data_IF_854598458201
#
_entry.id   IF_854598458201
#
_cell.length_a   1.000
_cell.length_b   1.000
_cell.length_c   1.000
_cell.angle_alpha   90.00
_cell.angle_beta   90.00
_cell.angle_gamma   90.00
#
_symmetry.space_group_name_H-M   'P 1'
#
loop_
_entity.id
_entity.type
_entity.pdbx_description
1 polymer ?
#
# COMPACT_ATOMS: atom_id res chain seq x y z
N UNK A 1 10.99 24.79 3.07
CA UNK A 1 10.27 23.79 4.41
C UNK A 1 11.40 22.55 4.31
N UNK A 2 11.77 22.27 5.58
CA UNK A 2 12.64 21.16 5.99
C UNK A 2 12.00 20.14 5.72
N UNK A 3 12.90 19.42 4.66
CA UNK A 3 12.71 17.38 4.59
C UNK A 3 13.04 16.82 4.87
N UNK A 4 13.86 17.23 5.40
CA UNK A 4 14.57 15.86 6.74
C UNK A 4 13.14 15.05 7.47
N UNK A 5 13.27 13.57 7.16
CA UNK A 5 11.80 13.02 7.95
C UNK A 5 12.27 12.35 8.95
N UNK A 6 11.47 11.51 9.98
CA UNK A 6 12.11 10.76 10.81
C UNK A 6 13.03 9.46 10.59
N UNK A 7 12.72 8.94 9.19
CA UNK A 7 13.21 7.79 8.65
C UNK A 7 13.12 6.40 9.25
N UNK A 8 11.70 6.32 9.80
CA UNK A 8 11.29 4.98 10.60
C UNK A 8 10.81 4.47 9.08
N UNK A 9 10.89 3.33 8.92
CA UNK A 9 10.47 2.28 7.84
C UNK A 9 8.85 1.37 8.04
N UNK A 10 8.47 1.38 6.62
CA UNK A 10 7.40 0.34 7.38
C UNK A 10 7.59 -0.79 7.74
N UNK A 11 6.68 -0.75 9.16
CA UNK A 11 6.52 -2.28 10.34
C UNK A 11 5.37 -3.16 9.09
N UNK A 12 5.60 -4.70 9.61
CA UNK A 12 4.56 -5.42 9.37
C UNK A 12 3.10 -4.91 9.56
N UNK A 13 2.56 -4.41 10.76
CA UNK A 13 1.16 -4.00 11.12
C UNK A 13 1.10 -2.47 9.75
N UNK A 14 1.47 -2.02 9.57
CA UNK A 14 1.58 -0.75 8.61
C UNK A 14 0.50 -1.01 7.49
N UNK A 15 1.31 -2.77 6.82
CA UNK A 15 0.58 -3.07 5.96
C UNK A 15 -0.43 -3.57 6.10
N UNK A 16 -0.54 -4.85 7.45
CA UNK A 16 -2.08 -5.47 7.78
C UNK A 16 -3.31 -4.17 7.63
N UNK A 17 -2.66 -2.60 8.17
CA UNK A 17 -3.72 -1.36 8.81
C UNK A 17 -4.06 -1.20 7.00
N UNK A 18 -3.53 -1.13 6.14
CA UNK A 18 -3.20 -0.50 5.23
C UNK A 18 -4.43 -1.23 4.23
N UNK A 19 -4.39 -2.72 4.50
CA UNK A 19 -4.85 -3.94 3.64
C UNK A 19 -6.34 -4.31 3.63
N UNK A 20 -6.57 -3.89 5.22
CA UNK A 20 -7.85 -3.58 5.95
C UNK A 20 -8.60 -2.38 5.61
N UNK A 21 -7.91 -0.99 5.46
CA UNK A 21 -8.82 -0.17 5.14
C UNK A 21 -8.81 -0.05 3.69
N UNK A 22 -8.26 -0.74 2.69
CA UNK A 22 -8.49 -0.65 1.30
C UNK A 22 -9.43 -1.67 0.86
N UNK A 23 -9.61 -3.25 1.71
CA UNK A 23 -10.37 -4.10 1.78
C UNK A 23 -9.53 -5.04 0.46
N UNK A 24 -8.41 -5.25 0.61
CA UNK A 24 -7.40 -6.18 -0.16
C UNK A 24 -6.59 -6.90 0.55
N UNK A 25 -5.77 -8.31 -0.19
CA UNK A 25 -5.15 -8.79 0.53
C UNK A 25 -3.66 -7.79 1.16
N UNK A 26 -3.37 -8.19 2.29
CA UNK A 26 -1.87 -7.82 2.43
C UNK A 26 -0.69 -7.71 1.39
N UNK A 27 -0.74 -9.17 0.48
CA UNK A 27 0.19 -9.75 -0.54
C UNK A 27 0.19 -8.09 -1.72
N UNK A 28 -1.63 -7.86 -2.04
CA UNK A 28 -1.58 -7.10 -2.70
C UNK A 28 -1.25 -5.78 -2.51
N UNK A 29 -1.30 -5.18 -1.21
CA UNK A 29 -1.01 -3.78 -0.94
C UNK A 29 1.07 -3.93 -0.83
N UNK A 30 1.81 -4.73 -0.26
CA UNK A 30 2.68 -5.26 -0.62
C UNK A 30 3.24 -4.93 -2.09
N UNK A 31 2.70 -5.84 -2.94
CA UNK A 31 2.51 -5.89 -4.61
C UNK A 31 3.40 -4.41 -5.08
N UNK A 32 2.06 -3.41 -4.44
CA UNK A 32 1.96 -1.74 -5.13
C UNK A 32 3.09 -0.99 -4.38
N UNK A 33 3.40 -1.53 -3.01
CA UNK A 33 4.68 -0.99 -2.49
C UNK A 33 5.96 -1.25 -2.75
N UNK A 34 6.05 -2.33 -3.83
CA UNK A 34 7.58 -2.85 -4.08
C UNK A 34 7.73 -2.43 -5.46
N UNK A 35 6.63 -2.44 -6.40
CA UNK A 35 6.79 -1.94 -7.40
C UNK A 35 6.74 -0.33 -7.77
N UNK A 36 6.16 0.18 -7.09
CA UNK A 36 6.04 2.14 -6.84
C UNK A 36 7.15 2.52 -6.11
N UNK A 37 7.74 1.37 -4.96
CA UNK A 37 9.09 1.97 -4.41
C UNK A 37 9.66 1.66 -4.95
N UNK A 38 11.05 2.71 -5.22
CA UNK A 38 12.28 2.51 -5.13
C UNK A 38 13.08 2.19 -3.96
N UNK A 39 12.71 1.28 -3.20
CA UNK A 39 13.24 0.29 -1.88
C UNK A 39 12.80 1.12 -0.61
N UNK A 40 13.01 2.85 -0.83
CA UNK A 40 12.61 3.47 0.60
C UNK A 40 12.23 4.59 0.37
N UNK A 41 11.77 5.40 0.87
CA UNK A 41 10.61 6.38 1.17
C UNK A 41 11.95 7.87 1.42
N UNK A 42 13.04 7.14 1.75
CA UNK A 42 13.84 8.16 2.29
C UNK A 42 14.88 8.19 2.03
N UNK A 43 15.78 8.89 1.15
CA UNK A 43 17.11 8.77 0.98
C UNK A 43 18.52 8.81 1.81
N UNK A 44 19.63 8.57 2.00
CA UNK A 44 20.69 8.48 2.71
C UNK A 44 20.78 9.44 3.77
N UNK A 45 20.37 10.08 3.13
CA UNK A 45 20.34 11.80 4.23
C UNK A 45 18.87 11.54 4.94
N UNK A 46 18.35 11.13 4.66
CA UNK A 46 17.48 11.11 5.52
C UNK A 46 16.35 12.13 4.99
N UNK A 47 16.32 12.74 3.80
CA UNK A 47 15.50 12.91 2.88
C UNK A 47 14.18 12.83 2.61
N UNK A 48 13.23 13.12 2.62
CA UNK A 48 12.43 12.49 2.06
C UNK A 48 12.36 12.39 0.40
N UNK A 49 12.21 11.08 0.11
CA UNK A 49 13.03 11.42 -1.92
C UNK A 49 11.56 11.58 -2.44
N UNK A 50 12.24 12.22 -3.76
CA UNK A 50 11.01 13.08 -4.83
C UNK A 50 11.67 12.87 -5.82
N UNK A 51 10.76 13.11 -7.14
CA UNK A 51 10.82 13.54 -7.99
C UNK A 51 10.41 15.27 -8.70
N UNK A 52 10.52 16.07 -9.35
CA UNK A 52 9.63 17.03 -10.05
C UNK A 52 9.36 16.73 -11.41
N UNK A 53 8.20 17.28 -11.76
CA UNK A 53 8.19 16.90 -12.70
C UNK A 53 7.41 18.27 -13.78
N UNK A 54 8.56 18.88 -14.76
CA UNK A 54 8.83 19.72 -15.19
C UNK A 54 7.08 20.32 -16.29
N UNK A 55 7.43 18.94 -16.87
CA UNK A 55 5.78 18.76 -17.48
C UNK A 55 4.58 19.21 -16.66
N UNK A 56 4.36 18.62 -15.34
CA UNK A 56 3.31 18.84 -14.48
C UNK A 56 3.74 20.73 -13.99
N UNK A 57 5.00 21.01 -14.05
CA UNK A 57 5.32 22.48 -13.50
C UNK A 57 4.68 23.42 -14.49
N UNK A 58 5.12 22.77 -16.15
CA UNK A 58 4.52 23.54 -17.05
C UNK A 58 2.83 23.58 -17.25
N UNK A 59 2.49 22.74 -17.06
CA UNK A 59 0.89 22.87 -17.07
C UNK A 59 0.35 23.74 -15.76
N UNK A 60 0.81 23.74 -14.69
CA UNK A 60 0.40 24.43 -13.95
C UNK A 60 0.93 26.14 -13.71
N UNK A 61 1.89 26.37 -14.46
CA UNK A 61 2.08 28.01 -14.14
C UNK A 61 1.25 28.56 -15.89
N UNK A 62 1.58 29.86 -15.51
CA UNK A 62 0.81 30.83 -16.77
C UNK A 62 1.98 31.95 -16.88
N UNK A 63 1.69 32.87 -17.70
CA UNK A 63 2.29 34.46 -17.57
C UNK A 63 3.53 34.10 -17.86
N UNK A 64 4.25 35.19 -16.18
CA UNK A 64 5.83 35.38 -16.05
C UNK A 64 6.56 34.15 -15.50
N UNK A 65 5.37 33.75 -14.55
CA UNK A 65 6.26 32.21 -14.08
C UNK A 65 6.54 31.21 -14.93
N UNK A 66 5.82 31.28 -15.97
CA UNK A 66 6.17 30.19 -16.62
C UNK A 66 7.02 30.47 -18.08
N UNK A 67 6.95 31.57 -18.12
CA UNK A 67 8.44 31.91 -19.25
C UNK A 67 9.29 32.00 -18.55
N UNK A 68 9.48 32.14 -16.90
CA UNK A 68 10.56 32.45 -16.25
C UNK A 68 11.15 30.67 -16.09
N UNK A 69 10.03 30.00 -15.93
CA UNK A 69 10.38 28.26 -15.59
C UNK A 69 10.94 27.47 -16.84
N UNK A 70 10.65 27.96 -18.20
CA UNK A 70 10.95 28.08 -19.48
C UNK A 70 12.19 27.93 -19.81
N UNK A 71 12.68 29.29 -19.21
CA UNK A 71 14.12 29.98 -19.74
C UNK A 71 15.23 29.77 -18.62
N UNK A 72 14.45 29.11 -17.27
CA UNK A 72 15.56 28.68 -16.76
C UNK A 72 15.74 27.01 -16.71
N UNK A 73 14.92 26.25 -17.76
CA UNK A 73 14.84 24.59 -17.89
C UNK A 73 14.23 23.58 -16.98
N UNK A 74 13.48 24.49 -16.14
CA UNK A 74 12.63 23.71 -14.68
C UNK A 74 11.31 23.75 -15.14
N UNK A 75 10.94 24.09 -16.40
CA UNK A 75 9.27 23.44 -17.26
C UNK A 75 9.39 23.16 -18.51
N UNK A 76 8.65 22.39 -18.91
CA UNK A 76 8.79 21.73 -20.25
C UNK A 76 7.17 21.13 -20.91
N UNK A 77 6.66 21.36 -21.89
CA UNK A 77 5.59 21.22 -22.67
C UNK A 77 5.31 19.59 -22.36
N UNK A 78 5.84 18.68 -22.84
CA UNK A 78 5.62 17.32 -23.15
C UNK A 78 6.85 16.19 -22.31
N UNK A 79 6.42 15.40 -21.62
CA UNK A 79 6.92 14.27 -21.14
C UNK A 79 7.76 14.11 -22.42
N UNK A 80 9.20 13.65 -21.45
CA UNK A 80 10.28 13.30 -22.10
C UNK A 80 11.01 14.00 -22.57
N UNK A 81 10.97 15.16 -23.19
CA UNK A 81 11.59 16.55 -23.23
C UNK A 81 13.00 16.38 -23.12
N UNK A 82 13.40 15.97 -21.56
CA UNK A 82 14.50 16.07 -21.14
C UNK A 82 14.70 14.84 -20.14
N UNK A 83 16.18 14.43 -20.00
CA UNK A 83 16.16 13.75 -19.13
C UNK A 83 15.60 14.06 -17.83
N UNK A 84 15.55 13.44 -16.71
CA UNK A 84 15.26 13.40 -15.28
C UNK A 84 16.45 13.35 -14.53
N UNK A 85 16.96 14.43 -13.48
CA UNK A 85 17.67 14.57 -12.95
C UNK A 85 17.98 13.02 -12.00
N UNK A 86 19.35 12.19 -11.80
CA UNK A 86 19.61 11.35 -11.91
C UNK A 86 19.67 10.63 -10.31
N UNK A 87 20.57 12.01 -9.43
CA UNK A 87 20.24 11.88 -7.93
C UNK A 87 19.31 12.42 -7.42
N UNK A 88 18.76 12.27 -6.17
CA UNK A 88 18.15 12.78 -5.09
C UNK A 88 18.79 14.46 -4.83
N UNK A 89 20.37 14.56 -4.87
CA UNK A 89 20.38 16.28 -4.87
C UNK A 89 20.44 16.97 -5.65
N UNK A 90 20.29 16.47 -7.10
CA UNK A 90 20.19 17.71 -7.69
C UNK A 90 18.54 17.40 -8.09
N UNK A 91 17.97 16.80 -7.78
CA UNK A 91 15.95 16.93 -7.96
C UNK A 91 16.10 17.87 -7.02
N UNK A 92 16.63 17.75 -5.66
CA UNK A 92 16.22 18.89 -4.19
C UNK A 92 16.81 20.05 -4.64
N UNK A 93 17.61 20.44 -5.58
CA UNK A 93 18.43 21.55 -6.31
C UNK A 93 16.79 21.91 -7.32
N UNK A 94 16.58 21.23 -8.19
CA UNK A 94 15.45 21.43 -8.74
C UNK A 94 14.18 22.11 -8.56
N UNK A 95 13.78 21.44 -7.17
CA UNK A 95 12.67 21.62 -6.10
C UNK A 95 13.03 23.03 -5.66
N UNK A 96 13.97 23.23 -5.04
CA UNK A 96 14.40 24.73 -4.77
C UNK A 96 14.05 25.61 -5.61
N UNK A 97 14.58 25.01 -7.13
CA UNK A 97 13.99 26.25 -8.15
C UNK A 97 13.35 26.78 -8.33
N UNK A 98 11.98 25.30 -8.59
CA UNK A 98 10.90 25.74 -8.66
C UNK A 98 10.31 26.26 -7.66
N UNK A 99 10.35 26.36 -6.02
CA UNK A 99 9.63 26.83 -5.11
C UNK A 99 9.98 28.02 -5.16
N UNK A 100 11.18 28.29 -5.69
CA UNK A 100 11.98 30.19 -5.96
C UNK A 100 10.50 30.89 -6.69
N UNK A 101 10.42 30.10 -7.99
CA UNK A 101 8.91 30.73 -8.97
C UNK A 101 7.98 30.56 -7.91
N UNK A 102 7.75 29.36 -7.82
CA UNK A 102 6.14 29.45 -7.40
C UNK A 102 5.94 28.23 -6.67
N UNK A 103 5.41 28.19 -5.02
CA UNK A 103 5.82 27.21 -4.24
C UNK A 103 4.69 25.90 -4.37
N UNK A 104 3.58 26.44 -4.51
CA UNK A 104 2.29 25.55 -4.64
C UNK A 104 2.80 24.43 -5.88
N UNK A 105 2.63 25.38 -7.10
CA UNK A 105 2.74 24.62 -8.31
C UNK A 105 4.35 23.61 -8.07
N UNK A 106 5.14 24.08 -7.51
CA UNK A 106 6.26 23.00 -7.41
C UNK A 106 5.93 21.64 -6.57
N UNK A 107 5.17 22.32 -5.41
CA UNK A 107 5.14 20.82 -4.32
C UNK A 107 4.04 20.30 -5.57
N UNK A 108 3.03 20.38 -5.87
CA UNK A 108 1.84 19.67 -6.52
C UNK A 108 2.39 19.52 -7.56
N UNK A 109 3.42 19.74 -8.86
CA UNK A 109 3.99 19.54 -9.82
C UNK A 109 5.21 18.24 -9.09
N UNK A 110 5.50 17.64 -7.81
CA UNK A 110 6.51 16.73 -7.59
C UNK A 110 5.87 15.37 -7.36
N UNK A 111 6.71 14.64 -7.46
CA UNK A 111 6.03 13.50 -6.65
C UNK A 111 6.98 13.19 -5.07
N UNK A 112 6.07 12.06 -4.44
CA UNK A 112 6.47 12.07 -3.12
C UNK A 112 6.86 10.61 -2.08
N UNK A 113 7.61 10.40 -1.84
CA UNK A 113 8.00 8.91 -0.72
C UNK A 113 7.98 7.70 -1.73
N UNK A 114 7.79 6.63 -0.72
CA UNK A 114 7.73 5.07 -1.27
C UNK A 114 6.55 5.34 -2.52
N UNK A 115 5.25 5.48 -2.74
CA UNK A 115 4.13 5.44 -3.66
C UNK A 115 4.46 6.42 -5.01
N UNK A 116 5.36 7.23 -4.64
CA UNK A 116 5.38 8.77 -6.05
C UNK A 116 4.13 9.00 -6.15
N UNK A 117 3.61 9.53 -5.29
CA UNK A 117 2.14 10.25 -5.13
C UNK A 117 2.25 11.89 -5.22
N UNK A 118 1.94 11.82 -6.74
CA UNK A 118 1.96 13.37 -6.78
C UNK A 118 1.28 14.60 -6.32
N UNK A 119 2.21 15.43 -5.65
CA UNK A 119 1.73 16.77 -4.76
C UNK A 119 -0.31 17.49 -5.65
N UNK A 120 -0.37 16.83 -6.30
CA UNK A 120 -1.63 17.56 -6.66
C UNK A 120 -3.00 16.99 -7.18
N UNK A 121 -2.19 15.45 -5.98
CA UNK A 121 -3.39 14.93 -6.04
C UNK A 121 -3.31 14.38 -4.51
N UNK A 122 -2.64 15.55 -3.61
CA UNK A 122 -3.17 15.54 -1.93
C UNK A 122 -4.87 15.40 -1.88
N UNK A 123 -5.48 16.35 -2.27
CA UNK A 123 -6.76 16.61 -1.93
C UNK A 123 -7.60 14.67 -2.09
N UNK A 124 -7.05 14.36 -3.21
CA UNK A 124 -7.69 13.04 -3.95
C UNK A 124 -7.30 12.12 -2.71
N UNK A 125 -6.00 12.14 -2.12
CA UNK A 125 -5.57 11.75 -1.09
C UNK A 125 -6.09 11.88 0.35
N UNK A 126 -6.79 12.75 0.14
CA UNK A 126 -7.26 13.23 2.16
C UNK A 126 -7.05 14.23 2.49
N UNK A 127 -5.93 15.06 1.98
CA UNK A 127 -5.22 16.07 2.51
C UNK A 127 -5.04 17.54 2.04
N UNK A 128 -5.33 18.61 3.08
CA UNK A 128 -5.62 19.58 2.97
C UNK A 128 -5.16 20.27 1.62
N UNK A 129 -3.65 19.78 1.36
CA UNK A 129 -2.83 20.74 0.14
C UNK A 129 -1.27 19.45 0.18
N UNK A 130 -0.97 19.87 -1.25
CA UNK A 130 0.50 18.86 -1.07
C UNK A 130 1.14 19.05 0.19
N UNK A 131 1.24 20.76 0.09
CA UNK A 131 1.92 21.07 2.13
C UNK A 131 1.92 20.31 2.89
N UNK A 132 0.67 19.83 3.34
CA UNK A 132 0.27 18.72 4.20
C UNK A 132 0.18 17.39 4.05
N UNK A 133 0.00 16.89 2.82
CA UNK A 133 0.69 15.73 2.66
C UNK A 133 2.16 15.23 2.72
N UNK A 134 2.59 16.36 2.08
CA UNK A 134 4.95 16.18 2.60
C UNK A 134 4.81 16.44 3.45
N UNK A 135 4.35 16.97 4.42
CA UNK A 135 4.58 16.97 6.12
C UNK A 135 4.20 15.76 6.97
N UNK A 136 3.14 15.41 6.59
CA UNK A 136 2.48 14.12 6.76
C UNK A 136 3.81 12.92 6.99
N UNK A 137 4.01 12.72 5.46
CA UNK A 137 4.96 11.46 4.83
C UNK A 137 6.45 11.92 5.24
N UNK A 138 6.83 13.11 6.44
CA UNK A 138 7.72 12.98 7.22
C UNK A 138 7.86 12.45 8.03
N UNK A 139 6.97 12.13 8.73
CA UNK A 139 6.88 11.87 9.95
C UNK A 139 7.22 9.90 9.72
N UNK A 140 6.89 9.30 8.62
CA UNK A 140 7.70 8.20 8.05
C UNK A 140 6.96 7.36 7.48
N UNK A 141 7.57 6.19 6.91
CA UNK A 141 7.24 5.44 5.58
C UNK A 141 5.62 4.90 5.78
N UNK A 142 5.48 4.46 6.96
CA UNK A 142 4.09 4.36 7.52
C UNK A 142 2.83 5.51 7.07
N UNK A 143 3.02 6.55 6.92
CA UNK A 143 2.54 8.08 6.89
C UNK A 143 2.61 7.94 5.45
N UNK A 144 3.78 7.94 4.43
CA UNK A 144 3.74 7.26 3.08
C UNK A 144 2.72 6.39 2.78
N UNK A 145 2.54 5.30 3.26
CA UNK A 145 1.77 4.23 2.68
C UNK A 145 0.40 4.67 3.19
N UNK A 146 0.07 5.69 3.93
CA UNK A 146 -1.13 6.15 4.36
C UNK A 146 -1.66 6.91 3.22
N UNK A 147 -0.67 7.69 2.58
CA UNK A 147 -1.13 8.51 1.18
C UNK A 147 -1.09 7.40 -0.25
N UNK A 148 -0.48 6.35 0.15
CA UNK A 148 -0.45 5.27 -1.05
C UNK A 148 -2.02 4.89 -1.09
N UNK A 149 -2.46 4.79 0.10
CA UNK A 149 -4.01 3.88 0.56
C UNK A 149 -5.09 5.07 0.08
N UNK A 150 -4.82 6.48 0.36
CA UNK A 150 -5.86 7.47 0.33
C UNK A 150 -5.96 7.67 -1.10
N UNK A 151 -4.71 7.65 -1.90
CA UNK A 151 -4.24 7.96 -3.65
C UNK A 151 -5.49 6.51 -4.05
N UNK A 152 -5.15 5.56 -3.43
CA UNK A 152 -6.21 4.23 -4.33
C UNK A 152 -7.94 4.54 -4.03
N UNK A 153 -7.89 4.78 -2.45
CA UNK A 153 -9.69 5.15 -2.46
C UNK A 153 -10.23 5.90 -2.69
N UNK A 154 -9.59 7.41 -2.47
CA UNK A 154 -10.25 8.52 -3.77
C UNK A 154 -9.76 8.52 -5.45
N UNK A 155 -9.36 7.58 -5.49
CA UNK A 155 -9.42 7.26 -7.12
C UNK A 155 -10.03 6.33 -7.51
N UNK A 156 -10.37 5.40 -6.67
CA UNK A 156 -11.61 4.49 -6.69
C UNK A 156 -10.84 2.88 -7.19
N UNK A 157 -9.79 2.59 -6.86
CA UNK A 157 -8.57 1.55 -7.17
C UNK A 157 -8.99 0.85 -6.38
N UNK A 158 -9.81 0.61 -4.99
CA UNK A 158 -9.36 -0.23 -4.28
C UNK A 158 -10.24 -1.49 -4.98
N UNK A 159 -11.31 -1.41 -5.61
CA UNK A 159 -11.92 -2.68 -6.52
C UNK A 159 -11.07 -3.61 -7.41
N UNK A 160 -10.44 -2.49 -8.15
CA UNK A 160 -9.22 -3.34 -8.96
C UNK A 160 -8.54 -3.78 -8.30
N UNK A 161 -7.77 -3.53 -7.62
CA UNK A 161 -7.02 -4.04 -6.39
C UNK A 161 -7.43 -5.26 -5.90
N UNK A 162 -8.29 -4.79 -4.98
CA UNK A 162 -8.96 -6.19 -4.37
C UNK A 162 -9.53 -7.33 -5.30
N UNK A 163 -9.81 -7.16 -6.17
CA UNK A 163 -10.12 -8.17 -7.55
C UNK A 163 -8.63 -9.07 -8.12
N UNK A 164 -7.44 -8.57 -8.17
CA UNK A 164 -6.38 -8.61 -8.97
C UNK A 164 -6.32 -8.08 -10.31
N UNK A 165 -6.66 -7.29 -10.92
CA UNK A 165 -7.22 -6.65 -11.85
C UNK A 165 -6.05 -5.46 -12.35
N UNK A 166 -4.33 -6.09 -12.31
CA UNK A 166 -3.62 -5.45 -12.78
C UNK A 166 -4.41 -4.42 -13.49
N UNK A 167 -4.40 -4.59 -14.20
CA UNK A 167 -4.53 -4.21 -15.71
C UNK A 167 -5.18 -2.38 -15.27
N UNK A 168 -6.43 -3.19 -14.71
CA UNK A 168 -7.53 -1.48 -14.45
C UNK A 168 -6.55 -0.83 -12.96
N UNK A 169 -6.25 -1.66 -12.67
CA UNK A 169 -5.55 -0.94 -11.31
C UNK A 169 -3.58 -0.41 -11.83
N UNK A 170 -3.39 -0.83 -12.85
CA UNK A 170 -2.00 0.27 -13.24
C UNK A 170 -2.46 1.18 -14.09
N UNK A 171 -3.24 1.20 -14.80
CA UNK A 171 -3.82 1.97 -15.89
C UNK A 171 -4.32 3.52 -14.80
N UNK A 172 -5.17 3.26 -13.81
CA UNK A 172 -5.66 3.90 -12.67
C UNK A 172 -4.18 4.45 -11.95
N UNK A 173 -3.58 4.15 -11.68
CA UNK A 173 -2.33 4.43 -10.71
C UNK A 173 -1.01 5.36 -11.58
N UNK A 174 -0.79 4.39 -12.16
CA UNK A 174 0.18 4.82 -13.61
C UNK A 174 0.46 5.59 -14.52
N UNK A 175 -1.43 5.45 -15.39
CA UNK A 175 -1.99 6.46 -16.15
C UNK A 175 -1.62 5.44 -17.29
N UNK A 176 -2.35 6.28 -18.83
CA UNK A 176 -2.67 5.66 -19.97
C UNK A 176 -1.15 4.65 -20.12
N UNK A 177 -0.03 4.95 -19.94
CA UNK A 177 1.37 4.67 -20.60
C UNK A 177 1.97 3.35 -19.83
N UNK A 178 0.96 3.08 -18.76
CA UNK A 178 1.24 1.87 -17.46
C UNK A 178 1.79 0.64 -18.71
N UNK A 179 1.22 0.20 -19.51
CA UNK A 179 1.85 -0.89 -20.60
C UNK A 179 2.83 -0.99 -21.00
N UNK A 180 3.14 0.19 -21.89
CA UNK A 180 4.92 0.38 -22.10
C UNK A 180 6.18 0.67 -20.84
N UNK A 181 5.79 0.34 -19.96
CA UNK A 181 6.06 -0.37 -18.50
C UNK A 181 5.97 -1.57 -18.07
N UNK A 182 5.22 -2.43 -18.80
CA UNK A 182 4.65 -3.40 -17.97
C UNK A 182 3.83 -3.49 -16.38
N UNK A 183 3.70 -2.46 -15.89
CA UNK A 183 3.09 -2.11 -14.50
C UNK A 183 2.51 -3.17 -14.06
N UNK A 184 1.27 -3.66 -15.06
CA UNK A 184 0.07 -5.06 -14.71
C UNK A 184 1.34 -6.03 -14.51
N UNK A 185 2.21 -6.54 -15.23
CA UNK A 185 2.91 -7.31 -15.16
C UNK A 185 3.23 -7.78 -14.21
N UNK A 186 4.29 -6.57 -13.76
CA UNK A 186 5.16 -6.61 -12.30
C UNK A 186 4.35 -6.75 -11.48
N UNK A 187 3.12 -5.93 -11.42
CA UNK A 187 2.29 -5.83 -10.38
C UNK A 187 1.49 -7.71 -9.99
N UNK A 188 1.52 -8.14 -10.66
CA UNK A 188 0.69 -9.43 -10.83
C UNK A 188 1.95 -10.42 -10.10
N UNK A 189 3.10 -10.11 -10.80
CA UNK A 189 4.35 -11.17 -10.75
C UNK A 189 5.02 -10.67 -8.88
N UNK A 190 4.69 -9.51 -8.59
CA UNK A 190 5.08 -9.30 -7.14
C UNK A 190 3.96 -10.15 -5.85
N UNK A 191 2.60 -9.67 -6.54
CA UNK A 191 1.63 -9.66 -5.80
C UNK A 191 1.96 -11.57 -5.60
N UNK A 192 2.19 -12.57 -6.50
CA UNK A 192 2.49 -13.81 -6.54
C UNK A 192 3.78 -14.03 -5.67
N UNK A 193 4.25 -13.60 -5.95
CA UNK A 193 5.80 -13.65 -4.92
C UNK A 193 5.19 -13.43 -3.53
N UNK A 194 4.87 -12.26 -3.08
CA UNK A 194 4.18 -12.22 -1.37
C UNK A 194 2.97 -12.79 -1.16
N UNK A 195 2.59 -13.57 -1.89
CA UNK A 195 1.19 -14.36 -1.59
C UNK A 195 1.57 -15.48 -1.54
N UNK A 196 2.88 -16.00 -1.98
CA UNK A 196 3.78 -17.37 -1.94
C UNK A 196 4.49 -17.29 -0.79
N UNK A 197 4.94 -16.17 -0.13
CA UNK A 197 5.80 -16.16 0.73
C UNK A 197 5.12 -15.88 1.99
N UNK A 198 3.79 -15.23 1.87
CA UNK A 198 3.10 -15.05 3.07
C UNK A 198 2.82 -17.04 3.42
N UNK A 199 2.43 -17.03 4.77
CA UNK A 199 2.01 -18.10 4.66
C UNK A 199 0.63 -18.39 5.14
N UNK A 200 0.53 -19.34 4.00
CA UNK A 200 -0.91 -19.80 3.49
C UNK A 200 -1.99 -19.64 4.69
N UNK A 201 -2.94 -18.50 4.71
CA UNK A 201 -3.27 -17.84 6.12
C UNK A 201 -3.05 -16.43 6.35
N UNK A 202 -2.56 -15.44 5.92
CA UNK A 202 -2.11 -14.63 6.50
C UNK A 202 -3.34 -13.62 6.60
N UNK A 203 -4.32 -13.86 5.71
CA UNK A 203 -5.72 -13.37 6.37
C UNK A 203 -6.71 -14.40 6.60
N UNK A 204 -6.80 -14.80 7.73
CA UNK A 204 -7.92 -16.16 8.14
C UNK A 204 -9.22 -15.98 7.52
N UNK A 205 -9.58 -14.75 6.90
CA UNK A 205 -10.77 -14.60 6.07
C UNK A 205 -10.94 -14.02 4.53
N UNK A 206 -9.71 -14.41 3.77
CA UNK A 206 -9.98 -13.97 2.33
C UNK A 206 -10.30 -14.77 1.63
N UNK A 207 -11.19 -16.08 2.17
CA UNK A 207 -12.11 -16.81 1.59
C UNK A 207 -13.40 -16.86 2.47
N UNK A 208 -13.44 -15.91 3.55
CA UNK A 208 -14.34 -15.78 4.72
C UNK A 208 -14.22 -17.30 5.92
N UNK A 209 -13.45 -17.93 5.25
CA UNK A 209 -13.84 -18.80 6.57
C UNK A 209 -12.51 -19.56 7.11
N UNK A 210 -11.28 -20.15 7.92
CA UNK A 210 -10.72 -20.97 7.98
C UNK A 210 -11.22 -22.08 7.76
N UNK A 211 -10.22 -23.11 7.01
CA UNK A 211 -10.90 -24.50 6.77
C UNK A 211 -9.21 -25.47 6.27
N UNK A 212 -9.93 -26.68 6.16
CA UNK A 212 -8.37 -27.65 5.95
C UNK A 212 -7.84 -27.73 4.71
N UNK A 213 -6.10 -27.79 5.24
CA UNK A 213 -5.45 -27.11 4.64
C UNK A 213 -4.47 -25.97 4.63
N UNK A 214 -5.46 -24.76 5.57
CA UNK A 214 -4.63 -23.78 5.69
C UNK A 214 -3.57 -23.73 6.67
N UNK A 215 -2.75 -22.69 7.00
CA UNK A 215 -1.69 -22.54 7.92
C UNK A 215 -1.71 -21.25 8.23
N UNK A 216 -1.10 -21.00 9.93
CA UNK A 216 -0.51 -19.68 9.98
C UNK A 216 -1.27 -19.03 11.31
N UNK A 217 -0.67 -17.83 11.35
CA UNK A 217 -1.38 -17.73 13.09
C UNK A 217 -2.47 -17.34 13.69
N UNK A 218 -3.79 -17.09 12.60
CA UNK A 218 -4.90 -18.03 13.00
C UNK A 218 -5.40 -18.78 12.99
N UNK A 219 -4.63 -19.96 12.77
CA UNK A 219 -4.33 -21.55 12.59
C UNK A 219 -4.26 -21.54 14.35
N UNK A 220 -3.47 -21.42 14.38
CA UNK A 220 -2.30 -21.01 15.64
C UNK A 220 -3.46 -20.85 16.83
N UNK A 221 -4.00 -19.60 16.55
CA UNK A 221 -5.04 -19.30 17.50
C UNK A 221 -6.17 -19.96 17.82
N UNK A 222 -6.92 -20.92 16.61
CA UNK A 222 -7.69 -21.14 16.51
C UNK A 222 -7.48 -22.46 17.57
N UNK A 223 -6.36 -23.39 16.73
CA UNK A 223 -6.22 -24.65 17.43
C UNK A 223 -5.37 -24.32 19.30
N UNK A 224 -5.06 -23.17 19.79
CA UNK A 224 -4.94 -22.60 21.29
C UNK A 224 -6.27 -22.64 22.16
N UNK A 225 -6.97 -22.39 21.40
CA UNK A 225 -8.18 -21.71 21.96
C UNK A 225 -9.26 -22.88 21.87
N UNK A 226 -9.21 -23.81 21.08
CA UNK A 226 -10.02 -25.07 20.77
C UNK A 226 -9.56 -26.33 21.90
N UNK A 227 -8.43 -26.18 22.09
CA UNK A 227 -7.75 -27.35 22.99
C UNK A 227 -7.91 -26.76 24.30
N UNK A 228 -7.50 -25.33 24.68
CA UNK A 228 -8.30 -24.50 25.75
C UNK A 228 -9.49 -25.10 26.25
N UNK A 229 -11.08 -25.38 25.11
CA UNK A 229 -12.03 -25.91 25.42
C UNK A 229 -11.84 -27.24 25.21
N UNK A 230 -11.24 -28.11 25.53
CA UNK A 230 -11.33 -29.31 25.77
C UNK A 230 -11.61 -30.24 24.42
N UNK A 231 -11.65 -29.18 22.73
CA UNK A 231 -11.45 -29.68 21.75
C UNK A 231 -10.58 -30.40 21.18
N UNK A 232 -9.70 -31.46 21.37
CA UNK A 232 -8.45 -31.86 20.73
C UNK A 232 -8.25 -31.71 19.26
N UNK A 233 -6.83 -30.72 18.74
CA UNK A 233 -6.46 -30.68 17.33
C UNK A 233 -5.39 -31.49 17.27
N UNK A 234 -4.64 -32.00 17.81
CA UNK A 234 -3.84 -32.89 17.91
C UNK A 234 -1.86 -32.06 18.22
N UNK A 235 -2.49 -30.98 18.46
CA UNK A 235 -1.32 -30.21 18.85
C UNK A 235 -1.37 -28.83 18.10
N UNK A 236 -0.45 -27.85 18.17
CA UNK A 236 -0.78 -26.05 18.25
C UNK A 236 0.10 -25.89 16.91
N UNK A 237 0.31 -26.49 15.50
CA UNK A 237 1.54 -26.45 14.41
C UNK A 237 1.33 -25.24 13.33
N UNK A 238 0.18 -24.64 13.82
CA UNK A 238 -0.55 -23.76 13.01
C UNK A 238 -1.40 -24.63 11.75
N UNK A 239 -1.02 -25.56 11.28
CA UNK A 239 -1.90 -26.27 10.24
C UNK A 239 -3.03 -26.76 10.48
N UNK A 240 -4.02 -26.52 9.64
CA UNK A 240 -5.63 -26.78 9.83
C UNK A 240 -6.04 -28.34 9.15
N UNK A 241 -5.19 -28.95 10.15
CA UNK A 241 -5.11 -30.73 9.51
C UNK A 241 -6.55 -31.78 9.88
N UNK A 242 -6.70 -32.79 9.70
CA UNK A 242 -7.57 -33.73 10.22
C UNK A 242 -8.10 -33.16 11.38
N UNK A 243 -6.94 -33.40 12.61
CA UNK A 243 -7.48 -32.99 13.45
C UNK A 243 -8.10 -31.84 14.11
N UNK A 244 -7.44 -30.60 13.53
CA UNK A 244 -8.09 -29.35 13.71
C UNK A 244 -9.84 -29.47 13.24
N UNK A 245 -9.78 -29.92 12.19
CA UNK A 245 -11.29 -29.75 11.24
C UNK A 245 -12.14 -30.64 12.43
N UNK A 246 -11.94 -32.23 12.58
CA UNK A 246 -12.65 -32.98 14.16
C UNK A 246 -13.14 -31.49 15.35
N UNK A 247 -11.83 -31.02 15.41
CA UNK A 247 -12.19 -30.29 16.82
C UNK A 247 -13.06 -29.20 16.20
N UNK A 248 -13.20 -28.53 15.06
CA UNK A 248 -14.25 -27.24 14.64
C UNK A 248 -15.08 -28.16 14.95
N UNK A 249 -16.05 -29.08 14.25
CA UNK A 249 -16.78 -29.89 13.85
C UNK A 249 -17.48 -30.18 15.21
N UNK A 250 -16.86 -30.58 16.16
CA UNK A 250 -17.32 -30.78 17.47
C UNK A 250 -17.33 -29.39 18.11
N UNK A 251 -16.92 -28.61 17.95
CA UNK A 251 -17.30 -27.45 18.93
C UNK A 251 -18.01 -26.42 18.53
N UNK A 252 -18.75 -27.02 16.85
CA UNK A 252 -19.94 -26.27 16.07
C UNK A 252 -21.31 -27.06 16.73
N UNK A 253 -20.77 -28.22 17.19
CA UNK A 253 -21.95 -29.03 17.43
C UNK A 253 -22.11 -28.89 18.43
N UNK A 254 -21.22 -28.82 19.39
CA UNK A 254 -21.65 -28.02 20.85
C UNK A 254 -22.07 -26.80 21.11
N UNK A 255 -21.56 -26.40 20.51
CA UNK A 255 -21.92 -24.65 20.18
C UNK A 255 -23.61 -24.24 19.57
N UNK A 256 -24.20 -25.34 19.33
CA UNK A 256 -25.24 -25.05 18.16
C UNK A 256 -24.52 -24.38 16.73
N UNK A 257 -24.03 -24.54 16.22
CA UNK A 257 -23.70 -23.91 15.25
C UNK A 257 -23.31 -24.67 13.84
N UNK A 258 -24.09 -24.07 12.95
CA UNK A 258 -24.01 -24.83 11.82
C UNK A 258 -22.31 -25.76 12.10
N UNK A 259 -22.60 -27.20 11.45
CA UNK A 259 -21.47 -27.80 11.48
C UNK A 259 -20.57 -28.59 10.03
N UNK A 260 -19.84 -27.69 9.57
CA UNK A 260 -19.25 -27.53 8.42
C UNK A 260 -17.89 -27.79 8.26
N UNK A 261 -17.45 -27.39 9.29
CA UNK A 261 -15.67 -27.56 9.35
C UNK A 261 -15.35 -26.55 8.88
N UNK A 262 -16.00 -25.20 9.16
CA UNK A 262 -15.64 -24.08 8.58
C UNK A 262 -15.38 -22.86 9.41
N UNK A 263 -14.75 -21.85 9.80
CA UNK A 263 -14.30 -21.43 11.15
C UNK A 263 -14.43 -19.52 10.24
N UNK A 264 -15.40 -19.16 10.36
CA UNK A 264 -15.48 -17.70 9.78
C UNK A 264 -16.03 -16.90 10.88
N UNK A 265 -16.42 -15.61 10.85
CA UNK A 265 -16.87 -14.90 11.77
C UNK A 265 -17.97 -15.27 13.06
N UNK A 266 -18.76 -15.91 12.10
CA UNK A 266 -19.65 -16.42 13.56
C UNK A 266 -19.43 -17.57 14.01
N UNK A 267 -18.46 -18.64 13.94
CA UNK A 267 -17.68 -19.61 14.67
C UNK A 267 -16.51 -18.93 15.19
N UNK A 268 -15.89 -17.80 14.94
CA UNK A 268 -14.43 -17.16 15.41
C UNK A 268 -14.86 -16.26 16.46
N UNK A 269 -16.32 -15.80 16.17
CA UNK A 269 -16.74 -14.54 17.76
C UNK A 269 -17.61 -15.64 19.03
N UNK A 270 -18.04 -17.20 18.34
CA UNK A 270 -18.15 -17.83 19.64
C UNK A 270 -17.03 -18.24 20.05
N UNK A 271 -16.09 -18.60 19.49
CA UNK A 271 -14.64 -18.84 20.09
C UNK A 271 -14.05 -17.76 20.87
N UNK A 272 -14.34 -16.40 20.73
CA UNK A 272 -14.05 -15.67 21.36
C UNK A 272 -12.52 -14.97 20.47
N UNK A 273 -12.29 -15.16 19.47
CA UNK A 273 -10.87 -15.20 18.40
C UNK A 273 -10.87 -13.43 18.08
N UNK A 274 -9.71 -12.83 18.32
CA UNK A 274 -9.30 -11.78 18.31
C UNK A 274 -9.68 -11.39 16.80
N UNK A 275 -9.10 -11.88 16.30
CA UNK A 275 -9.49 -11.67 14.36
C UNK A 275 -11.18 -11.99 13.76
N UNK A 276 -11.79 -12.03 14.46
CA UNK A 276 -13.10 -12.34 14.19
C UNK A 276 -14.11 -10.89 15.01
N UNK A 277 -13.70 -10.73 15.39
CA UNK A 277 -14.02 -9.05 16.49
C UNK A 277 -15.10 -8.24 15.02
#
# INVERSE_FOLDING_TARGET
>A
MNLIGTGLRLAADDYERAAKTIGCEVAAIKAVVSVEAAGAGFDAKNRLKLLPEPHYFHRLLKGAELKQAVAEGLAYKSWGEQPYDRTQDDRYIRLARMMAINPEAALDSCSWGLGQIMGANAETCGYASATDMVTSFLRGEGAQLDGIVGFIIGTGLAKPLARHDWKAFAKGYNGPGYAKNAYDTKLDRAYRNFARMMPVGADPLADGYLSMGDVGSAVIDLQKVLTARSFATGGVDGAFGKLTDQAVRQYQKAAGLVVDGKVGRGTGRSLGLAWAA
#
